data_IF_318332734426
#
_entry.id   IF_318332734426
#
_cell.length_a   1.000
_cell.length_b   1.000
_cell.length_c   1.000
_cell.angle_alpha   90.00
_cell.angle_beta   90.00
_cell.angle_gamma   90.00
#
_symmetry.space_group_name_H-M   'P 1'
#
loop_
_entity.id
_entity.type
_entity.pdbx_description
1 polymer ?
#
# COMPACT_ATOMS: atom_id res chain seq x y z
N UNK A 1 -6.50 5.99 -11.24
CA UNK A 1 -5.62 4.23 -11.13
C UNK A 1 -6.10 3.52 -12.45
N UNK A 2 -5.69 2.49 -13.27
CA UNK A 2 -6.34 1.87 -13.76
C UNK A 2 -6.65 0.63 -13.24
N UNK A 3 -8.25 0.05 -13.70
CA UNK A 3 -8.74 -1.09 -13.20
C UNK A 3 -7.82 -2.63 -13.28
N UNK A 4 -8.10 -3.26 -12.28
CA UNK A 4 -7.29 -4.11 -12.19
C UNK A 4 -8.56 -5.73 -12.74
N UNK A 5 -8.14 -5.96 -14.26
CA UNK A 5 -8.98 -7.01 -14.28
C UNK A 5 -9.53 -7.87 -14.04
N UNK A 6 -8.77 -8.89 -13.51
CA UNK A 6 -8.64 -9.65 -12.10
C UNK A 6 -9.55 -10.13 -10.82
N UNK A 7 -9.82 -8.53 -10.40
CA UNK A 7 -9.82 -8.37 -8.80
C UNK A 7 -11.44 -7.25 -9.28
N UNK A 8 -12.03 -7.24 -7.63
CA UNK A 8 -12.98 -6.60 -7.95
C UNK A 8 -12.48 -5.73 -7.11
N UNK A 9 -11.17 -5.93 -6.28
CA UNK A 9 -10.94 -4.31 -5.42
C UNK A 9 -9.64 -4.67 -4.96
N UNK A 10 -8.64 -2.97 -5.01
CA UNK A 10 -7.64 -3.07 -4.55
C UNK A 10 -7.26 -2.85 -2.95
N UNK A 11 -6.78 -3.38 -2.34
CA UNK A 11 -6.90 -3.05 -0.66
C UNK A 11 -5.26 -2.81 -0.84
N UNK A 12 -4.82 -1.64 0.37
CA UNK A 12 -3.90 -1.40 0.43
C UNK A 12 -4.01 -0.78 1.73
N UNK A 13 -3.58 -1.57 2.96
CA UNK A 13 -3.58 -1.71 4.41
C UNK A 13 -2.37 -0.94 4.88
N UNK A 14 -1.09 -0.99 4.45
CA UNK A 14 0.26 -0.97 4.52
C UNK A 14 0.40 0.17 3.11
N UNK A 15 1.26 1.05 3.26
CA UNK A 15 1.70 1.93 1.68
C UNK A 15 3.24 2.04 2.12
N UNK A 16 4.36 2.53 1.33
CA UNK A 16 5.28 2.58 0.97
C UNK A 16 6.26 1.61 1.29
N UNK A 17 7.97 1.32 0.71
CA UNK A 17 8.40 0.57 0.66
C UNK A 17 10.07 1.16 0.99
N UNK A 18 10.78 0.14 1.02
CA UNK A 18 12.54 0.60 1.00
C UNK A 18 12.73 -0.06 -0.16
N UNK A 19 14.37 0.50 -1.44
CA UNK A 19 14.92 -0.12 -2.27
C UNK A 19 15.38 -0.84 -1.98
N UNK A 20 15.37 -2.47 -2.34
CA UNK A 20 16.09 -3.40 -2.03
C UNK A 20 17.13 -3.94 -2.83
N UNK A 21 16.88 -3.30 -4.38
CA UNK A 21 17.60 -3.77 -5.55
C UNK A 21 17.61 -2.70 -6.84
N UNK A 22 18.38 -2.76 -7.70
CA UNK A 22 18.02 -2.52 -8.95
C UNK A 22 16.91 -2.85 -9.85
N UNK A 23 16.14 -4.00 -9.17
CA UNK A 23 14.69 -4.31 -9.56
C UNK A 23 13.65 -2.74 -9.38
N UNK A 24 13.80 -2.38 -8.44
CA UNK A 24 13.10 -1.30 -7.74
C UNK A 24 12.86 0.02 -8.50
N UNK A 25 13.59 -0.03 -9.83
CA UNK A 25 13.89 1.25 -10.69
C UNK A 25 12.52 0.82 -11.79
N UNK A 26 12.25 2.59 -11.33
CA UNK A 26 10.80 2.81 -12.34
C UNK A 26 9.58 2.73 -11.81
N UNK A 27 9.63 2.00 -10.31
CA UNK A 27 8.33 1.70 -9.59
C UNK A 27 7.66 2.68 -9.68
N UNK A 28 6.15 2.18 -9.74
CA UNK A 28 5.15 2.83 -10.53
C UNK A 28 4.71 3.45 -9.16
N UNK A 29 4.49 2.63 -8.29
CA UNK A 29 4.06 2.90 -6.92
C UNK A 29 4.54 3.84 -6.12
N UNK A 30 5.92 4.64 -6.76
CA UNK A 30 6.35 5.87 -5.98
C UNK A 30 5.64 7.21 -6.82
N UNK A 31 5.56 6.84 -7.80
CA UNK A 31 5.05 7.84 -9.05
C UNK A 31 3.64 8.11 -7.93
N UNK A 32 2.44 6.85 -8.03
CA UNK A 32 1.27 6.84 -7.80
C UNK A 32 1.01 7.49 -6.38
N UNK A 33 1.87 7.06 -5.09
CA UNK A 33 2.00 7.60 -3.71
C UNK A 33 2.17 8.86 -3.68
N UNK A 34 3.46 9.61 -4.58
CA UNK A 34 3.50 10.80 -4.31
C UNK A 34 2.76 11.86 -4.89
N UNK A 35 1.29 11.54 -6.03
CA UNK A 35 0.40 11.87 -6.59
C UNK A 35 -1.04 11.78 -5.21
N UNK A 36 -1.11 10.49 -4.88
CA UNK A 36 -2.02 10.23 -3.81
C UNK A 36 -1.80 11.84 -2.57
N UNK A 37 -0.38 11.48 -2.15
CA UNK A 37 0.29 12.74 -0.93
C UNK A 37 -0.13 13.93 -1.37
N UNK A 38 0.33 14.71 -2.92
CA UNK A 38 -0.13 15.59 -3.08
C UNK A 38 -1.73 16.25 -3.34
N UNK A 39 -2.17 15.35 -3.64
CA UNK A 39 -3.80 15.39 -3.71
C UNK A 39 -5.24 15.55 -2.24
N UNK A 40 -3.53 14.99 -0.96
CA UNK A 40 -4.20 15.23 0.49
C UNK A 40 -4.60 14.18 0.89
N UNK A 41 -4.16 12.76 -0.07
CA UNK A 41 -4.62 11.47 1.33
C UNK A 41 -3.51 11.15 1.88
N UNK A 42 -4.09 11.26 3.12
CA UNK A 42 -3.25 11.45 4.46
C UNK A 42 -2.22 10.38 4.35
N UNK A 43 -2.86 9.43 4.31
CA UNK A 43 -1.83 7.64 4.02
C UNK A 43 -0.95 7.91 3.53
N UNK A 44 -0.44 8.21 2.77
CA UNK A 44 0.14 8.73 1.97
C UNK A 44 1.52 10.07 1.62
N UNK A 45 1.25 10.42 3.43
CA UNK A 45 2.43 11.13 3.32
C UNK A 45 3.71 10.71 3.84
N UNK A 46 4.53 11.61 3.41
CA UNK A 46 5.63 11.20 3.44
C UNK A 46 6.49 9.89 3.49
N UNK A 47 5.83 9.05 2.58
CA UNK A 47 5.89 7.98 1.96
C UNK A 47 6.86 7.68 1.01
N UNK A 48 6.82 9.04 0.64
CA UNK A 48 7.66 9.39 -0.94
C UNK A 48 8.34 10.55 -0.87
N UNK A 49 9.82 10.81 -1.03
CA UNK A 49 9.95 12.78 -1.01
C UNK A 49 10.52 12.78 -2.72
N UNK A 50 10.50 13.55 -3.45
CA UNK A 50 10.75 13.82 -5.06
C UNK A 50 10.56 12.52 -5.83
N UNK A 51 9.30 11.89 -5.49
CA UNK A 51 8.91 11.00 -6.47
C UNK A 51 9.62 9.50 -6.01
N UNK A 52 10.37 9.41 -5.43
CA UNK A 52 11.21 8.04 -4.56
C UNK A 52 10.60 7.41 -2.93
N UNK A 53 10.56 6.70 -3.10
CA UNK A 53 10.17 6.43 -1.51
C UNK A 53 11.83 6.88 -0.68
N UNK A 54 10.91 7.12 1.15
CA UNK A 54 11.93 7.54 1.44
C UNK A 54 12.19 6.27 2.81
N UNK A 55 11.97 5.21 2.09
CA UNK A 55 11.80 3.92 3.11
C UNK A 55 11.46 3.76 3.89
N UNK A 56 10.40 4.76 4.48
CA UNK A 56 9.10 4.48 5.16
C UNK A 56 7.91 3.58 4.89
N UNK A 57 7.85 2.76 5.62
CA UNK A 57 5.88 2.26 5.36
C UNK A 57 4.84 3.15 6.34
N UNK A 58 3.79 3.21 6.07
CA UNK A 58 2.84 3.30 7.00
C UNK A 58 2.06 2.09 7.04
N UNK A 59 1.37 1.89 8.34
CA UNK A 59 0.81 0.69 8.28
C UNK A 59 -0.80 1.59 8.60
N UNK A 60 -1.96 1.44 8.29
CA UNK A 60 -3.55 1.95 8.17
C UNK A 60 -3.98 0.64 8.97
N UNK A 61 -4.25 0.76 10.24
CA UNK A 61 -5.00 0.10 11.22
C UNK A 61 -6.96 -0.42 11.14
N UNK A 62 -7.16 0.95 10.31
CA UNK A 62 -8.56 0.98 10.29
C UNK A 62 -9.00 0.21 9.06
N UNK A 63 -7.83 -0.17 8.12
CA UNK A 63 -7.87 -0.60 6.70
C UNK A 63 -8.88 -2.16 7.25
N UNK A 64 -8.10 -3.00 8.39
CA UNK A 64 -7.88 -3.92 8.90
C UNK A 64 -9.54 -5.13 8.96
N UNK A 65 -10.43 -3.57 9.42
CA UNK A 65 -12.11 -3.86 9.37
C UNK A 65 -12.32 -3.82 7.96
N UNK A 66 -11.94 -3.20 6.99
CA UNK A 66 -12.41 -3.36 5.58
C UNK A 66 -13.22 -4.84 4.91
N UNK A 67 -12.52 -5.72 5.18
CA UNK A 67 -13.14 -6.74 4.89
C UNK A 67 -14.42 -6.94 5.22
N UNK A 68 -14.21 -6.86 6.26
CA UNK A 68 -15.97 -6.88 7.22
C UNK A 68 -17.32 -6.08 6.77
N UNK A 69 -17.18 -4.83 6.36
CA UNK A 69 -17.61 -4.13 5.55
C UNK A 69 -18.37 -4.53 4.23
N UNK A 70 -17.86 -5.47 3.34
CA UNK A 70 -17.91 -5.83 1.86
C UNK A 70 -19.60 -6.98 1.93
N UNK A 71 -20.51 -6.67 1.47
CA UNK A 71 -21.81 -7.07 1.08
C UNK A 71 -21.58 -8.47 0.92
N UNK A 72 -20.57 -8.58 -0.33
CA UNK A 72 -20.28 -10.21 -0.60
C UNK A 72 -18.79 -10.47 -0.73
N UNK A 73 -18.81 -11.53 -1.05
CA UNK A 73 -17.14 -11.94 -1.49
C UNK A 73 -16.86 -11.66 -2.31
N UNK A 74 -15.71 -11.24 -2.05
CA UNK A 74 -14.54 -10.43 -3.34
C UNK A 74 -13.67 -11.01 -3.47
N UNK A 75 -12.73 -11.21 -4.78
CA UNK A 75 -11.37 -11.01 -5.13
C UNK A 75 -10.53 -10.26 -5.26
N UNK A 76 -9.51 -10.11 -3.96
CA UNK A 76 -8.92 -8.82 -3.65
C UNK A 76 -7.48 -8.63 -4.00
N UNK A 77 -7.17 -7.69 -4.69
CA UNK A 77 -5.49 -7.37 -4.74
C UNK A 77 -5.12 -6.38 -3.81
N UNK A 78 -4.20 -7.49 -2.65
CA UNK A 78 -3.89 -6.93 -1.28
C UNK A 78 -2.34 -6.42 -1.67
N UNK A 79 -2.06 -5.09 -1.57
CA UNK A 79 -0.41 -4.13 -1.41
C UNK A 79 -0.30 -4.13 -3.44
N UNK A 80 -1.25 -3.20 -3.92
CA UNK A 80 -0.85 -2.88 -5.11
C UNK A 80 0.37 -1.77 -4.95
N UNK A 81 0.38 -1.49 -3.76
CA UNK A 81 1.40 0.09 -3.55
C UNK A 81 1.82 0.02 -2.38
N UNK A 82 1.96 -1.63 -1.77
CA UNK A 82 2.74 -1.86 -0.91
C UNK A 82 3.72 -2.28 -0.55
N UNK A 83 4.85 -2.74 0.37
CA UNK A 83 5.06 -3.73 1.31
C UNK A 83 5.34 -4.62 2.40
N UNK A 84 4.07 -5.34 2.03
CA UNK A 84 3.57 -5.64 3.34
C UNK A 84 4.24 -6.46 4.55
N UNK A 85 5.19 -7.03 4.13
CA UNK A 85 6.71 -7.87 4.53
C UNK A 85 7.85 -7.17 5.08
N UNK A 86 7.39 -5.47 5.05
CA UNK A 86 8.37 -4.15 5.47
C UNK A 86 9.08 -5.13 6.76
N UNK A 87 10.18 -5.29 7.22
CA UNK A 87 10.73 -5.42 8.43
C UNK A 87 10.42 -4.36 9.21
N UNK A 88 9.63 -3.48 9.15
CA UNK A 88 8.93 -1.71 9.61
C UNK A 88 7.26 -2.57 10.27
N UNK A 89 6.72 -3.42 9.15
CA UNK A 89 5.54 -3.64 9.30
C UNK A 89 5.35 -4.47 10.83
N UNK A 90 4.64 -4.19 11.65
CA UNK A 90 4.71 -5.24 13.01
C UNK A 90 4.08 -6.36 12.77
N UNK A 91 4.71 -7.79 13.09
CA UNK A 91 4.35 -8.82 13.36
C UNK A 91 2.54 -9.10 13.27
N UNK A 92 2.32 -8.59 14.66
CA UNK A 92 0.89 -8.27 14.93
C UNK A 92 -0.08 -8.00 13.99
N UNK A 93 0.05 -7.12 12.89
CA UNK A 93 -0.20 -6.54 11.94
C UNK A 93 -0.73 -7.33 11.25
N UNK A 94 0.72 -8.10 10.38
CA UNK A 94 0.46 -8.89 9.57
C UNK A 94 -0.52 -10.19 9.88
N UNK A 95 -0.58 -10.53 10.95
CA UNK A 95 -1.19 -12.00 11.91
C UNK A 95 -2.86 -11.47 11.86
N UNK A 96 -3.14 -10.02 12.02
CA UNK A 96 -4.46 -9.71 11.90
C UNK A 96 -4.96 -9.58 10.53
N UNK A 97 -3.70 -9.52 8.86
CA UNK A 97 -4.39 -9.83 8.34
C UNK A 97 -4.73 -10.98 7.23
N UNK A 98 -4.26 -12.02 7.61
CA UNK A 98 -4.26 -13.25 6.91
C UNK A 98 -5.36 -13.78 8.13
#
# INVERSE_FOLDING_TARGET
MTKIEWADVTWNPVVGCTKVSPGCRGCYAERMSQRLANIGMEKYQGVTEGWQWTGQVRVIEEELSRPKTWKAPRRVFLGSMADIFHKDVPDHFIEALF
#
